data_IF_453029591482
#
_entry.id   IF_453029591482
#
_cell.length_a   1.000
_cell.length_b   1.000
_cell.length_c   1.000
_cell.angle_alpha   90.00
_cell.angle_beta   90.00
_cell.angle_gamma   90.00
#
_symmetry.space_group_name_H-M   'P 1'
#
loop_
_entity.id
_entity.type
_entity.pdbx_description
1 polymer ?
#
# COMPACT_ATOMS: atom_id res chain seq x y z
N UNK A 1 1.99 -8.19 -26.53
CA UNK A 1 0.62 -8.89 -25.74
C UNK A 1 -0.83 -8.27 -25.67
N UNK A 2 -1.80 -9.75 -26.83
CA UNK A 2 -2.74 -9.03 -26.87
C UNK A 2 -3.73 -8.72 -25.67
N UNK A 3 -5.10 -7.95 -25.93
CA UNK A 3 -5.57 -7.64 -24.17
C UNK A 3 -6.58 -9.00 -24.58
N UNK A 4 -6.29 -10.48 -24.09
CA UNK A 4 -7.48 -11.38 -24.14
C UNK A 4 -7.97 -11.35 -23.02
N UNK A 5 -9.15 -12.61 -22.83
CA UNK A 5 -10.12 -12.60 -21.61
C UNK A 5 -9.41 -12.70 -20.18
N UNK A 6 -8.22 -13.95 -20.40
CA UNK A 6 -7.10 -14.40 -19.56
C UNK A 6 -6.43 -12.83 -18.80
N UNK A 7 -6.41 -12.30 -19.77
CA UNK A 7 -5.36 -11.00 -19.24
C UNK A 7 -6.40 -9.77 -18.26
N UNK A 8 -7.81 -9.96 -18.99
CA UNK A 8 -9.09 -9.06 -18.33
C UNK A 8 -9.46 -10.10 -16.68
N UNK A 9 -9.25 -11.10 -16.70
CA UNK A 9 -9.63 -11.73 -15.35
C UNK A 9 -8.53 -11.65 -14.80
N UNK A 10 -6.98 -11.72 -14.88
CA UNK A 10 -6.03 -11.00 -13.84
C UNK A 10 -6.07 -9.86 -13.83
N UNK A 11 -6.44 -8.83 -14.74
CA UNK A 11 -6.24 -7.67 -13.86
C UNK A 11 -8.07 -6.76 -13.58
N UNK A 12 -8.84 -7.77 -13.31
CA UNK A 12 -9.63 -7.51 -12.59
C UNK A 12 -9.87 -6.97 -10.87
N UNK A 13 -10.34 -6.01 -10.40
CA UNK A 13 -10.18 -5.51 -9.76
C UNK A 13 -11.59 -4.78 -9.13
N UNK A 14 -12.62 -5.21 -9.33
CA UNK A 14 -14.13 -5.33 -8.97
C UNK A 14 -14.67 -5.24 -7.32
N UNK A 15 -13.93 -6.15 -7.42
CA UNK A 15 -14.20 -6.59 -5.68
C UNK A 15 -13.50 -5.93 -4.30
N UNK A 16 -12.53 -4.83 -5.33
CA UNK A 16 -11.60 -4.45 -3.85
C UNK A 16 -12.50 -3.36 -3.65
N UNK A 17 -12.38 -2.69 -2.44
CA UNK A 17 -12.96 -1.51 -1.85
C UNK A 17 -12.35 -0.30 -2.66
N UNK A 18 -10.98 -0.10 -3.16
CA UNK A 18 -10.56 0.64 -4.01
C UNK A 18 -9.85 0.15 -5.27
N UNK A 19 -10.08 0.72 -6.42
CA UNK A 19 -9.13 0.02 -7.26
C UNK A 19 -7.69 0.23 -6.85
N UNK A 20 -6.81 1.39 -5.87
CA UNK A 20 -5.66 1.36 -6.02
C UNK A 20 -5.35 -0.05 -4.78
N UNK A 21 -6.20 -0.66 -4.29
CA UNK A 21 -5.73 -1.13 -2.89
C UNK A 21 -5.30 -2.54 -3.77
N UNK A 22 -4.36 -3.60 -2.67
CA UNK A 22 -3.77 -4.47 -3.03
C UNK A 22 -4.36 -5.46 -3.74
N UNK A 23 -4.60 -6.43 -3.87
CA UNK A 23 -4.66 -7.79 -4.12
C UNK A 23 -3.83 -8.79 -3.26
N UNK A 24 -4.97 -9.96 -3.01
CA UNK A 24 -4.07 -10.70 -1.97
C UNK A 24 -2.67 -11.71 -2.11
N UNK A 25 -2.35 -12.04 -3.74
CA UNK A 25 -0.91 -12.11 -4.06
C UNK A 25 0.10 -10.95 -4.19
N UNK A 26 -0.53 -9.30 -4.41
CA UNK A 26 0.17 -8.97 -4.82
C UNK A 26 0.90 -8.33 -2.65
N UNK A 27 0.02 -8.31 -2.20
CA UNK A 27 0.22 -8.59 -0.80
C UNK A 27 1.10 -9.41 -0.59
N UNK A 28 1.16 -10.43 -0.98
CA UNK A 28 2.03 -11.61 -0.19
C UNK A 28 3.63 -11.26 -0.83
N UNK A 29 3.58 -10.61 -1.89
CA UNK A 29 4.69 -10.24 -2.67
C UNK A 29 5.32 -9.27 -1.45
N UNK A 30 4.48 -8.14 -1.57
CA UNK A 30 5.07 -6.56 -0.54
C UNK A 30 5.16 -6.98 0.98
N UNK A 31 4.60 -7.99 1.93
CA UNK A 31 4.40 -8.38 3.39
C UNK A 31 5.87 -8.41 3.49
N UNK A 32 6.55 -9.90 2.69
CA UNK A 32 7.87 -9.84 3.17
C UNK A 32 9.24 -8.64 3.45
N UNK A 33 8.59 -7.64 2.77
CA UNK A 33 9.60 -6.07 2.72
C UNK A 33 9.42 -5.01 3.94
N UNK A 34 7.79 -5.49 3.92
CA UNK A 34 7.87 -3.98 5.03
C UNK A 34 8.66 -4.58 6.57
N UNK A 35 9.17 -3.28 6.48
CA UNK A 35 10.18 -3.68 8.03
C UNK A 35 9.32 -3.87 9.40
N UNK A 36 10.17 -5.09 10.01
CA UNK A 36 9.11 -5.41 11.07
C UNK A 36 9.30 -4.19 12.48
N UNK A 37 7.97 -4.30 13.31
CA UNK A 37 7.92 -3.59 14.24
C UNK A 37 9.32 -3.61 15.42
N UNK A 38 9.37 -1.99 15.60
CA UNK A 38 10.47 -1.72 15.91
C UNK A 38 10.32 -2.90 17.62
N UNK A 39 11.30 -3.15 18.21
CA UNK A 39 11.40 -3.58 19.65
C UNK A 39 11.76 -2.74 20.61
N UNK A 40 11.25 -2.72 21.77
CA UNK A 40 11.72 -1.71 22.85
C UNK A 40 10.84 -0.23 23.40
N UNK A 41 9.45 -0.86 22.30
CA UNK A 41 8.68 1.00 22.52
C UNK A 41 7.21 0.18 22.55
N UNK A 42 5.93 1.01 22.09
CA UNK A 42 5.05 1.00 21.75
C UNK A 42 4.57 -0.51 20.84
N UNK A 43 3.99 -1.29 21.04
CA UNK A 43 3.72 -2.66 20.07
C UNK A 43 2.83 -1.68 18.81
N UNK A 44 3.17 -1.70 17.43
CA UNK A 44 2.63 -1.69 16.71
C UNK A 44 1.18 -2.55 16.15
N UNK A 45 0.31 -1.46 16.65
CA UNK A 45 -0.79 -1.92 16.19
C UNK A 45 -1.97 -1.46 14.89
N UNK A 46 -1.06 -1.14 14.16
CA UNK A 46 -1.44 -0.43 12.75
C UNK A 46 -1.23 -1.27 11.76
N UNK A 47 -2.20 -1.89 10.72
CA UNK A 47 -2.21 -2.83 9.53
C UNK A 47 -0.90 -2.19 8.92
N UNK A 48 -0.35 -2.66 7.98
CA UNK A 48 0.83 -2.55 7.48
C UNK A 48 0.29 -2.76 6.22
N UNK A 49 -0.54 -3.56 5.35
CA UNK A 49 -1.31 -3.71 4.42
C UNK A 49 -2.36 -2.44 4.04
N UNK A 50 -2.96 -1.77 5.15
CA UNK A 50 -3.33 -0.67 5.35
C UNK A 50 -3.07 0.49 4.97
N UNK A 51 -1.96 1.02 5.51
CA UNK A 51 -0.98 2.01 5.24
C UNK A 51 -0.32 1.84 3.80
N UNK A 52 0.16 0.99 3.17
CA UNK A 52 0.33 0.25 1.40
C UNK A 52 -0.99 1.03 1.04
N UNK A 53 -2.18 0.11 1.19
CA UNK A 53 -3.42 0.58 0.46
C UNK A 53 -3.57 2.11 0.34
N UNK A 54 -3.12 2.99 1.53
CA UNK A 54 -3.74 4.33 2.12
C UNK A 54 -2.20 4.72 0.82
N UNK A 55 -1.16 4.93 1.16
CA UNK A 55 -0.60 5.43 0.07
C UNK A 55 -0.71 4.76 -1.26
N UNK A 56 -0.66 4.26 -1.94
CA UNK A 56 -1.24 3.45 -3.07
C UNK A 56 -2.47 4.81 -3.65
N UNK A 57 -3.73 5.00 -2.62
CA UNK A 57 -4.65 5.68 -3.02
C UNK A 57 -4.34 6.71 -3.39
N UNK A 58 -3.65 7.01 -1.98
CA UNK A 58 -3.17 8.73 -2.44
C UNK A 58 -2.46 9.03 -3.59
N UNK A 59 -1.04 7.80 -3.97
CA UNK A 59 -0.73 8.48 -6.01
C UNK A 59 -1.39 8.25 -7.06
N UNK A 60 -2.60 7.21 -6.43
CA UNK A 60 -3.63 6.92 -7.85
C UNK A 60 -4.37 7.98 -7.71
N UNK A 61 -5.03 8.72 -6.39
CA UNK A 61 -6.06 9.85 -6.60
C UNK A 61 -5.46 10.98 -6.50
N UNK A 62 -4.07 11.48 -6.39
CA UNK A 62 -3.33 12.42 -6.61
C UNK A 62 -3.94 13.19 -5.06
N UNK A 63 -4.37 12.92 -4.41
CA UNK A 63 -5.14 13.47 -3.00
C UNK A 63 -4.34 13.96 -1.88
N UNK A 64 -4.82 15.05 -1.51
CA UNK A 64 -3.56 15.48 -0.36
C UNK A 64 -3.83 14.55 1.00
N UNK A 65 -2.65 14.28 1.43
CA UNK A 65 -3.10 13.88 3.20
C UNK A 65 -4.06 13.98 3.66
N UNK A 66 -4.63 15.72 4.26
CA UNK A 66 -5.81 15.52 4.84
C UNK A 66 -6.99 15.07 3.93
N UNK A 67 -6.93 14.64 3.18
CA UNK A 67 -8.19 14.21 2.31
C UNK A 67 -7.91 12.38 2.17
N UNK A 68 -7.22 12.31 2.83
CA UNK A 68 -7.30 10.13 3.21
C UNK A 68 -8.63 10.07 3.87
N UNK A 69 -9.31 9.41 3.27
CA UNK A 69 -10.55 8.16 3.51
C UNK A 69 -10.51 7.78 4.93
N UNK A 70 -11.21 7.87 5.94
CA UNK A 70 -11.13 8.14 7.22
C UNK A 70 -11.38 6.47 7.66
N UNK A 71 -11.54 5.33 6.34
CA UNK A 71 -11.73 3.95 6.60
C UNK A 71 -9.54 4.02 6.57
N UNK A 72 -8.81 4.30 6.53
CA UNK A 72 -7.69 4.03 6.18
C UNK A 72 -7.16 4.50 7.57
N UNK A 73 -6.09 3.96 7.70
CA UNK A 73 -5.45 4.35 9.04
C UNK A 73 -4.97 6.19 9.21
N UNK A 74 -4.52 6.44 10.51
CA UNK A 74 -5.02 7.85 10.38
C UNK A 74 -3.95 8.83 9.52
N UNK A 75 -4.35 9.72 8.72
CA UNK A 75 -3.33 10.33 7.88
C UNK A 75 -1.77 10.91 8.32
N UNK A 76 -1.52 11.15 9.58
CA UNK A 76 -0.49 11.08 10.20
C UNK A 76 0.43 10.03 10.26
N UNK A 77 -0.01 9.10 10.95
CA UNK A 77 0.14 7.69 10.85
C UNK A 77 1.21 7.35 9.47
N UNK A 78 -0.33 7.05 8.80
CA UNK A 78 -0.06 6.97 6.82
C UNK A 78 1.66 7.92 6.68
N UNK A 79 1.58 9.04 6.92
CA UNK A 79 2.62 10.20 6.45
C UNK A 79 4.22 9.27 6.96
N UNK A 80 3.62 9.21 8.31
CA UNK A 80 5.13 8.93 9.36
C UNK A 80 5.65 7.64 8.06
N UNK A 81 4.91 6.50 8.32
CA UNK A 81 5.47 5.33 7.54
C UNK A 81 6.51 5.63 6.23
N UNK A 82 5.03 6.97 5.23
CA UNK A 82 5.58 7.17 3.45
C UNK A 82 7.09 7.54 4.03
N UNK A 83 7.52 8.52 4.94
CA UNK A 83 8.39 9.10 5.07
C UNK A 83 9.55 8.24 5.24
N UNK A 84 9.43 7.40 6.55
CA UNK A 84 9.92 6.39 6.81
C UNK A 84 10.75 5.69 5.68
N UNK A 85 9.80 5.10 5.08
CA UNK A 85 10.29 4.39 4.09
C UNK A 85 10.99 4.78 2.81
N UNK A 86 10.60 6.06 2.38
CA UNK A 86 11.18 6.53 1.50
C UNK A 86 12.93 6.79 2.04
N UNK A 87 13.22 7.53 2.88
CA UNK A 87 14.15 7.54 3.39
C UNK A 87 15.15 6.46 3.49
N UNK A 88 14.92 4.94 3.58
CA UNK A 88 15.09 3.54 3.70
C UNK A 88 15.36 3.16 2.16
N UNK A 89 14.75 4.07 1.08
CA UNK A 89 14.66 3.11 -0.31
C UNK A 89 13.87 2.06 -0.33
N UNK A 90 12.86 2.00 0.50
CA UNK A 90 11.81 0.66 0.30
C UNK A 90 10.82 1.01 -0.89
N UNK A 91 10.32 2.30 -1.23
CA UNK A 91 9.45 2.77 -2.13
C UNK A 91 9.98 2.41 -3.49
N UNK A 92 11.21 2.63 -3.66
CA UNK A 92 11.89 2.66 -4.80
C UNK A 92 12.35 1.03 -5.12
N UNK A 93 12.22 -0.52 -3.87
CA UNK A 93 12.30 -1.69 -4.17
C UNK A 93 10.75 -2.02 -4.15
N UNK A 94 9.65 -1.66 -3.79
CA UNK A 94 7.90 -1.83 -4.12
C UNK A 94 7.92 -1.29 -5.40
N UNK A 95 8.31 -0.39 -6.16
CA UNK A 95 8.25 0.62 -7.57
C UNK A 95 8.78 -0.42 -8.57
N UNK A 96 9.58 -1.46 -8.08
CA UNK A 96 10.65 -1.98 -9.33
C UNK A 96 9.68 -3.71 -9.52
N UNK A 97 9.20 -4.04 -8.53
CA UNK A 97 8.66 -5.47 -8.48
C UNK A 97 7.42 -5.40 -8.82
N UNK A 98 6.40 -4.24 -8.67
CA UNK A 98 4.76 -4.03 -8.97
C UNK A 98 4.79 -3.43 -10.09
#
# INVERSE_FOLDING_TARGET
MPWDDITRKQHNRDDLRYPTDLMDREWAILAPLIPPAKSGGRPRKTDMREVVNAVLYIAGSGCQWRALPKDFPPASTVRGYFYSWRDTGLWQTINHIL
#
